data_IF_793282605098
#
_entry.id   IF_793282605098
#
_cell.length_a   1.000
_cell.length_b   1.000
_cell.length_c   1.000
_cell.angle_alpha   90.00
_cell.angle_beta   90.00
_cell.angle_gamma   90.00
#
_symmetry.space_group_name_H-M   'P 1'
#
loop_
_entity.id
_entity.type
_entity.pdbx_description
1 polymer ?
#
# COMPACT_ATOMS: atom_id res chain seq x y z
N UNK A 1 -17.25 -15.68 8.78
CA UNK A 1 -15.60 -15.47 8.85
C UNK A 1 -15.21 -14.11 8.77
N UNK A 2 -14.00 -14.24 10.43
CA UNK A 2 -14.19 -13.17 10.54
C UNK A 2 -12.15 -12.66 9.64
N UNK A 3 -12.55 -11.80 8.57
CA UNK A 3 -11.17 -11.84 7.45
C UNK A 3 -10.29 -11.31 8.24
N UNK A 4 -10.40 -10.89 10.00
CA UNK A 4 -9.17 -9.98 10.49
C UNK A 4 -8.15 -11.01 11.25
N UNK A 5 -8.52 -12.40 11.33
CA UNK A 5 -7.51 -12.74 11.79
C UNK A 5 -6.43 -12.87 11.25
N UNK A 6 -4.95 -13.11 11.91
CA UNK A 6 -3.69 -13.43 11.84
C UNK A 6 -2.93 -14.64 11.98
N UNK A 7 -3.53 -15.94 11.66
CA UNK A 7 -2.96 -16.94 11.83
C UNK A 7 -1.53 -17.06 11.67
N UNK A 8 -1.03 -16.65 10.86
CA UNK A 8 0.35 -17.15 10.71
C UNK A 8 1.36 -15.47 11.46
N UNK A 9 0.83 -15.02 12.19
CA UNK A 9 1.31 -13.99 12.44
C UNK A 9 2.50 -14.85 13.93
N UNK A 10 3.45 -14.78 14.19
CA UNK A 10 4.76 -14.81 15.17
C UNK A 10 4.07 -13.80 16.39
N UNK A 11 3.78 -14.18 17.13
CA UNK A 11 2.90 -13.55 18.36
C UNK A 11 4.22 -13.45 19.15
N UNK A 12 5.45 -13.88 19.41
CA UNK A 12 6.45 -13.63 19.64
C UNK A 12 7.58 -12.85 19.45
N UNK A 13 7.49 -12.80 17.95
CA UNK A 13 8.26 -11.41 16.82
C UNK A 13 7.47 -10.07 17.02
N UNK A 14 6.31 -10.36 17.55
CA UNK A 14 4.81 -9.24 17.08
C UNK A 14 5.07 -8.69 18.82
N UNK A 15 6.27 -7.96 18.78
CA UNK A 15 6.27 -6.82 20.14
C UNK A 15 5.78 -5.54 20.06
N UNK A 16 4.89 -4.75 20.72
CA UNK A 16 4.06 -3.59 21.03
C UNK A 16 5.73 -3.09 21.42
N UNK A 17 6.40 -2.23 20.99
CA UNK A 17 7.03 -1.15 21.90
C UNK A 17 6.13 0.02 22.53
N UNK A 18 6.63 0.07 23.62
CA UNK A 18 6.22 1.19 24.78
C UNK A 18 6.97 2.63 23.89
N UNK A 19 5.89 3.25 23.23
CA UNK A 19 6.35 4.48 22.49
C UNK A 19 5.91 5.45 23.06
N UNK A 20 4.90 5.06 24.08
CA UNK A 20 4.12 6.53 24.88
C UNK A 20 5.08 7.69 25.22
N UNK A 21 6.64 7.31 25.77
CA UNK A 21 6.98 8.45 25.65
C UNK A 21 7.85 8.74 24.89
N UNK A 22 7.29 8.61 23.04
CA UNK A 22 7.93 9.30 21.91
C UNK A 22 7.17 10.26 21.95
N UNK A 23 5.90 10.85 21.76
CA UNK A 23 4.35 11.11 21.72
C UNK A 23 3.99 11.50 22.91
N UNK A 24 3.80 13.15 22.26
CA UNK A 24 3.62 14.36 23.43
C UNK A 24 2.15 14.26 23.77
N UNK A 25 1.42 13.57 23.18
CA UNK A 25 -0.25 13.02 23.25
C UNK A 25 -0.60 12.04 22.29
N UNK A 26 -1.53 11.53 22.57
CA UNK A 26 -2.06 10.90 21.56
C UNK A 26 -3.41 11.57 20.76
N UNK A 27 -3.23 10.75 19.38
CA UNK A 27 -3.93 11.30 18.04
C UNK A 27 -5.22 11.00 18.76
N UNK A 28 -5.71 12.35 18.19
CA UNK A 28 -7.79 12.32 18.50
C UNK A 28 -8.62 11.07 17.86
N UNK A 29 -7.96 10.42 16.70
CA UNK A 29 -8.16 9.42 16.23
C UNK A 29 -7.21 8.14 15.79
N UNK A 30 -7.29 6.96 15.54
CA UNK A 30 -6.48 6.12 14.74
C UNK A 30 -5.68 6.85 13.61
N UNK A 31 -4.95 6.24 12.92
CA UNK A 31 -4.34 6.89 12.17
C UNK A 31 -5.16 5.79 10.79
N UNK A 32 -4.97 6.77 9.69
CA UNK A 32 -5.71 6.59 8.68
C UNK A 32 -4.65 5.73 7.45
N UNK A 33 -4.65 4.67 6.82
CA UNK A 33 -3.66 4.05 6.21
C UNK A 33 -4.87 3.54 4.45
N UNK A 34 -4.10 4.09 3.78
CA UNK A 34 -4.36 3.66 2.31
C UNK A 34 -3.52 2.53 1.65
N UNK A 35 -3.98 1.10 1.80
CA UNK A 35 -3.53 0.21 0.95
C UNK A 35 -3.55 0.36 -0.58
N UNK A 36 -2.46 0.53 -1.48
CA UNK A 36 -2.77 0.22 -2.67
C UNK A 36 -1.98 -1.07 -3.36
N UNK A 37 -2.35 -1.92 -4.80
CA UNK A 37 -1.76 -2.74 -5.00
C UNK A 37 -1.98 -3.05 -6.83
N UNK A 38 -1.12 -3.43 -7.19
CA UNK A 38 -0.59 -3.62 -8.26
C UNK A 38 -0.92 -4.41 -9.51
N UNK A 39 -2.04 -5.32 -9.13
CA UNK A 39 -2.73 -6.40 -10.21
C UNK A 39 -4.15 -6.60 -10.27
N UNK A 40 -4.42 -6.94 -11.27
CA UNK A 40 -5.83 -7.42 -11.43
C UNK A 40 -6.35 -8.57 -11.82
N UNK A 41 -5.47 -9.52 -11.15
CA UNK A 41 -5.33 -11.17 -11.10
C UNK A 41 -6.43 -11.34 -10.09
N UNK A 42 -7.30 -12.14 -10.35
CA UNK A 42 -8.19 -12.73 -9.47
C UNK A 42 -7.74 -13.40 -8.23
N UNK A 43 -6.61 -14.10 -8.11
CA UNK A 43 -5.59 -14.54 -7.49
C UNK A 43 -3.97 -13.93 -7.26
N UNK A 44 -4.55 -12.29 -6.80
CA UNK A 44 -3.27 -11.59 -6.40
C UNK A 44 -2.44 -10.86 -5.52
N UNK A 45 -1.06 -11.93 -5.58
CA UNK A 45 -0.58 -11.95 -4.72
C UNK A 45 -0.14 -10.48 -3.46
N UNK A 46 0.31 -9.74 -4.99
CA UNK A 46 0.67 -8.28 -4.37
C UNK A 46 -0.73 -7.63 -3.83
N UNK A 47 -2.15 -8.03 -3.73
CA UNK A 47 -3.28 -7.95 -3.22
C UNK A 47 -2.86 -9.00 -1.91
N UNK A 48 -2.87 -9.97 -1.81
CA UNK A 48 -2.87 -10.92 -0.66
C UNK A 48 -2.09 -10.20 0.44
N UNK A 49 -0.73 -9.75 -0.01
CA UNK A 49 0.44 -8.83 0.56
C UNK A 49 -0.38 -8.02 1.36
N UNK A 50 -0.66 -7.17 0.61
CA UNK A 50 -1.87 -5.84 1.16
C UNK A 50 -2.55 -6.05 2.11
N UNK A 51 -3.62 -6.85 1.82
CA UNK A 51 -4.47 -7.43 2.51
C UNK A 51 -3.77 -7.71 4.02
N UNK A 52 -2.78 -8.93 4.18
CA UNK A 52 -1.83 -9.02 5.19
C UNK A 52 -1.32 -8.22 6.18
N UNK A 53 -0.98 -7.03 5.47
CA UNK A 53 -0.35 -5.39 5.68
C UNK A 53 -1.72 -5.20 6.33
N UNK A 54 -2.74 -4.72 6.23
CA UNK A 54 -4.11 -4.16 6.61
C UNK A 54 -4.14 -5.02 7.51
N UNK A 55 -4.52 -6.25 8.05
CA UNK A 55 -5.19 -6.91 9.13
C UNK A 55 -3.83 -6.79 10.44
N UNK A 56 -2.43 -6.54 9.90
CA UNK A 56 -1.39 -5.94 11.29
C UNK A 56 -1.61 -4.87 11.50
N UNK A 57 -1.83 -3.79 10.66
CA UNK A 57 -2.32 -2.63 10.94
C UNK A 57 -3.50 -2.32 11.86
N UNK A 58 -4.69 -2.56 11.60
CA UNK A 58 -5.74 -2.74 12.00
C UNK A 58 -5.39 -3.36 13.50
N UNK A 59 -4.86 -4.37 13.27
CA UNK A 59 -4.21 -4.87 15.42
C UNK A 59 -3.47 -4.08 15.82
N UNK A 60 -2.25 -3.13 15.57
CA UNK A 60 -2.11 -2.27 15.73
C UNK A 60 -3.23 -0.90 15.93
N UNK A 61 -3.67 -0.60 15.69
CA UNK A 61 -5.07 0.27 15.37
C UNK A 61 -5.06 0.72 14.90
N UNK A 62 -4.79 0.90 13.72
CA UNK A 62 -5.10 1.59 13.08
C UNK A 62 -6.17 1.74 12.00
N UNK A 63 -6.78 2.38 10.94
CA UNK A 63 -8.50 2.11 9.96
C UNK A 63 -7.47 2.38 9.12
N UNK A 64 -7.91 0.90 8.33
CA UNK A 64 -7.01 0.85 6.66
C UNK A 64 -8.08 0.73 5.56
N UNK A 65 -7.69 1.10 4.17
CA UNK A 65 -8.42 1.21 3.21
C UNK A 65 -7.93 0.70 2.12
N UNK A 66 -8.53 -0.64 1.57
CA UNK A 66 -7.89 -1.33 -0.15
C UNK A 66 -8.43 -0.18 -0.97
N UNK A 67 -7.63 0.13 -1.82
CA UNK A 67 -8.17 0.42 -2.95
C UNK A 67 -8.43 -0.48 -3.79
N UNK A 68 -9.25 -0.80 -4.45
CA UNK A 68 -9.72 -1.94 -5.92
C UNK A 68 -9.16 -0.93 -7.20
N UNK A 69 -8.30 -1.61 -8.18
CA UNK A 69 -8.07 -1.00 -9.20
C UNK A 69 -8.48 -1.19 -10.27
N UNK A 70 -9.04 -2.06 -10.34
CA UNK A 70 -10.26 -2.84 -11.32
C UNK A 70 -11.36 -1.59 -11.72
N UNK A 71 -11.56 -1.04 -13.03
CA UNK A 71 -12.35 -0.18 -13.64
C UNK A 71 -11.68 1.38 -13.62
N UNK A 72 -10.08 1.73 -12.75
CA UNK A 72 -9.48 2.50 -13.36
C UNK A 72 -8.86 2.63 -14.58
N UNK A 73 -8.91 3.88 -15.52
CA UNK A 73 -8.90 3.89 -16.53
C UNK A 73 -6.98 4.60 -16.83
N UNK A 74 -6.28 4.10 -17.66
CA UNK A 74 -4.86 5.12 -18.15
C UNK A 74 -5.03 6.64 -18.12
N UNK A 75 -4.28 7.24 -17.45
CA UNK A 75 -4.11 8.45 -17.28
C UNK A 75 -4.63 9.32 -18.52
N UNK A 76 -4.32 8.87 -19.66
CA UNK A 76 -4.81 9.50 -21.15
C UNK A 76 -5.64 8.94 -21.58
N UNK A 77 -6.24 7.98 -21.10
CA UNK A 77 -7.72 7.63 -21.37
C UNK A 77 -8.95 8.05 -20.81
N UNK A 78 -8.78 9.12 -20.04
CA UNK A 78 -10.30 9.67 -19.33
C UNK A 78 -9.92 10.85 -18.52
N UNK A 79 -10.90 11.51 -18.06
CA UNK A 79 -11.17 12.86 -17.59
C UNK A 79 -10.97 12.67 -16.14
N UNK A 80 -10.12 13.60 -15.47
CA UNK A 80 -10.08 13.31 -14.02
C UNK A 80 -11.74 12.98 -13.20
N UNK A 81 -12.19 13.45 -13.72
CA UNK A 81 -14.22 13.29 -12.88
C UNK A 81 -14.18 11.93 -13.41
N UNK A 82 -13.77 10.93 -13.70
CA UNK A 82 -14.13 9.72 -14.00
C UNK A 82 -14.16 9.25 -12.19
N UNK A 83 -15.16 7.97 -12.57
CA UNK A 83 -15.71 8.00 -10.81
C UNK A 83 -14.75 7.14 -10.18
N UNK A 84 -13.49 6.70 -10.75
CA UNK A 84 -12.64 5.18 -10.43
C UNK A 84 -11.77 6.27 -9.98
N UNK A 85 -11.32 7.48 -10.55
CA UNK A 85 -10.48 8.49 -10.16
C UNK A 85 -10.83 8.86 -9.29
N UNK A 86 -12.04 9.49 -9.13
CA UNK A 86 -12.60 10.30 -7.65
C UNK A 86 -12.65 9.30 -6.41
N UNK A 87 -12.91 8.05 -6.44
CA UNK A 87 -12.78 7.63 -5.39
C UNK A 87 -10.80 7.31 -5.01
N UNK A 88 -10.19 7.28 -5.60
CA UNK A 88 -8.48 7.28 -5.34
C UNK A 88 -8.25 8.33 -4.97
N UNK A 89 -8.40 9.59 -5.25
CA UNK A 89 -8.63 10.86 -5.34
C UNK A 89 -9.07 10.50 -3.60
N UNK A 90 -10.04 10.65 -3.40
CA UNK A 90 -10.65 10.67 -2.06
C UNK A 90 -10.07 9.99 -0.88
N UNK A 91 -9.85 8.99 -1.46
CA UNK A 91 -8.88 7.87 -0.28
C UNK A 91 -7.24 8.48 0.10
N UNK A 92 -6.83 8.81 -1.40
CA UNK A 92 -5.57 9.36 -1.14
C UNK A 92 -5.63 10.57 -0.34
N UNK A 93 -6.49 11.89 -0.52
CA UNK A 93 -7.04 12.49 0.55
C UNK A 93 -7.07 12.62 1.89
N UNK A 94 -8.12 11.43 2.12
CA UNK A 94 -8.68 10.86 3.40
C UNK A 94 -7.27 10.04 4.45
N UNK A 95 -5.94 9.60 3.67
CA UNK A 95 -5.47 8.58 4.37
C UNK A 95 -4.24 9.82 5.38
N UNK A 96 -3.47 9.10 6.37
CA UNK A 96 -2.10 9.85 6.75
C UNK A 96 -1.10 9.31 6.21
N UNK A 97 -1.45 8.32 5.57
CA UNK A 97 0.20 7.07 5.07
C UNK A 97 -0.73 6.34 4.19
N UNK A 98 0.07 5.68 3.42
CA UNK A 98 0.04 4.39 2.31
C UNK A 98 1.01 3.67 2.29
N UNK A 99 0.52 2.26 2.12
CA UNK A 99 1.21 1.10 1.29
C UNK A 99 1.04 1.02 0.13
N UNK A 100 2.54 0.65 -0.63
CA UNK A 100 1.98 0.42 -1.83
C UNK A 100 2.72 -1.15 -2.38
N UNK A 101 2.15 -2.19 -2.87
CA UNK A 101 2.38 -3.31 -2.28
C UNK A 101 2.38 -3.24 -4.73
N UNK A 102 3.37 -3.67 -5.02
CA UNK A 102 3.20 -3.72 -6.43
C UNK A 102 4.13 -5.38 -6.97
N UNK A 103 3.21 -6.28 -7.75
CA UNK A 103 4.05 -7.08 -8.53
C UNK A 103 5.35 -6.59 -9.14
N UNK A 104 6.89 -7.52 -9.36
CA UNK A 104 7.84 -7.01 -9.93
C UNK A 104 7.60 -7.60 -11.04
N UNK A 105 7.62 -7.29 -12.35
CA UNK A 105 7.78 -7.42 -13.53
C UNK A 105 8.35 -7.23 -14.39
N UNK A 106 9.58 -7.60 -15.34
CA UNK A 106 10.43 -7.40 -15.81
C UNK A 106 11.62 -6.53 -15.10
N UNK A 107 11.49 -6.25 -14.27
CA UNK A 107 12.31 -5.77 -13.04
C UNK A 107 12.03 -4.34 -12.53
N UNK A 108 10.79 -4.01 -13.06
CA UNK A 108 9.53 -2.68 -12.66
C UNK A 108 8.35 -3.10 -12.15
N UNK A 109 7.82 -2.23 -11.15
CA UNK A 109 6.56 -2.13 -10.50
C UNK A 109 5.71 -2.60 -12.12
N UNK A 110 4.78 -2.78 -11.99
CA UNK A 110 3.35 -2.82 -12.99
C UNK A 110 2.71 -1.92 -13.43
N UNK A 111 2.49 -1.03 -14.62
CA UNK A 111 1.85 -0.41 -15.15
C UNK A 111 0.85 -0.25 -14.17
N UNK A 112 0.03 -1.38 -13.85
CA UNK A 112 -1.38 -1.11 -12.97
C UNK A 112 -1.00 -0.11 -11.39
N UNK A 113 0.42 -0.37 -10.90
CA UNK A 113 0.72 0.14 -9.58
C UNK A 113 1.19 1.65 -10.37
N UNK A 114 1.42 2.08 -11.43
CA UNK A 114 1.94 3.10 -11.84
C UNK A 114 0.93 4.03 -12.11
N UNK A 115 -0.35 3.68 -12.76
CA UNK A 115 -1.46 4.17 -13.50
C UNK A 115 -2.28 4.62 -12.12
N UNK A 116 -2.36 3.69 -10.57
CA UNK A 116 -2.94 4.26 -9.70
C UNK A 116 -2.20 5.79 -9.04
N UNK A 117 -0.89 5.73 -9.04
CA UNK A 117 0.32 6.79 -8.44
C UNK A 117 0.29 7.93 -8.99
N UNK A 118 0.03 7.86 -10.78
CA UNK A 118 -0.54 8.70 -11.76
C UNK A 118 -1.71 9.46 -11.89
N UNK A 119 -2.93 8.86 -11.34
CA UNK A 119 -3.84 9.67 -11.30
C UNK A 119 -4.29 10.12 -9.96
N UNK A 120 -2.85 10.14 -8.91
CA UNK A 120 -2.92 11.20 -7.39
C UNK A 120 -2.23 12.18 -7.54
N UNK A 121 -2.81 13.46 -8.04
CA UNK A 121 -2.26 14.41 -8.58
C UNK A 121 -1.31 15.26 -7.29
N UNK A 122 -0.58 15.65 -7.85
CA UNK A 122 0.80 16.83 -7.55
C UNK A 122 -0.14 17.79 -6.22
N UNK A 123 -0.96 18.09 -7.18
CA UNK A 123 -1.89 19.06 -5.98
C UNK A 123 -3.45 19.18 -6.74
N UNK A 124 -3.73 19.39 -5.17
CA UNK A 124 -5.52 19.80 -5.44
C UNK A 124 -5.82 21.30 -5.11
N UNK A 125 -5.69 22.39 -5.98
CA UNK A 125 -5.79 23.76 -5.75
C UNK A 125 -4.60 23.90 -4.88
N UNK A 126 -4.50 24.41 -3.32
CA UNK A 126 -3.28 24.97 -3.20
C UNK A 126 -2.89 23.42 -1.74
N UNK A 127 -3.71 22.27 -2.16
CA UNK A 127 -3.01 21.25 -1.23
C UNK A 127 -2.75 19.87 -2.13
N UNK A 128 -1.33 19.74 -1.42
CA UNK A 128 -0.98 18.15 -1.85
C UNK A 128 -1.53 16.80 -1.21
N UNK A 129 -1.99 16.23 -2.11
CA UNK A 129 -2.84 14.92 -0.96
C UNK A 129 -1.98 14.07 -0.79
N UNK A 130 -0.50 13.85 -1.28
CA UNK A 130 0.66 13.02 -0.48
C UNK A 130 1.39 13.57 0.06
N UNK A 131 1.47 14.95 0.38
CA UNK A 131 2.83 15.94 1.14
C UNK A 131 3.02 15.25 2.65
N UNK A 132 4.28 15.12 3.22
CA UNK A 132 4.47 14.50 4.31
C UNK A 132 3.62 13.47 5.07
N UNK A 133 2.87 12.83 4.08
CA UNK A 133 2.39 11.48 4.65
C UNK A 133 3.40 10.30 4.74
N UNK A 134 3.08 9.34 5.56
CA UNK A 134 3.64 8.34 5.50
C UNK A 134 4.25 7.31 4.38
N UNK A 135 4.72 6.49 4.03
CA UNK A 135 4.50 5.54 2.77
C UNK A 135 5.78 3.98 3.24
N UNK A 136 5.12 2.97 2.89
CA UNK A 136 5.66 1.57 2.83
C UNK A 136 6.00 1.26 1.82
N UNK A 137 6.55 0.60 1.51
CA UNK A 137 6.44 -0.36 0.17
C UNK A 137 7.20 -1.29 -0.05
N UNK A 138 6.10 -2.59 -1.14
CA UNK A 138 6.32 -3.69 -0.80
C UNK A 138 6.25 -4.55 -2.12
N UNK A 139 7.11 -5.44 -2.30
CA UNK A 139 6.62 -6.57 -4.05
C UNK A 139 6.41 -7.55 -3.47
N UNK A 140 6.36 -8.13 -4.32
CA UNK A 140 5.78 -9.47 -5.07
C UNK A 140 6.70 -10.41 -6.13
N UNK A 141 7.58 -11.33 -6.45
CA UNK A 141 7.89 -11.98 -7.33
C UNK A 141 7.59 -13.14 -7.54
N UNK A 142 7.61 -13.56 -8.71
CA UNK A 142 7.83 -15.39 -8.63
C UNK A 142 9.31 -15.84 -8.77
N UNK A 143 10.51 -15.23 -9.11
CA UNK A 143 11.30 -15.57 -8.96
C UNK A 143 12.30 -15.44 -7.61
N UNK A 144 13.46 -15.59 -7.74
CA UNK A 144 14.57 -15.15 -6.47
C UNK A 144 14.06 -13.84 -5.93
N UNK A 145 14.32 -13.93 -4.82
CA UNK A 145 14.40 -12.41 -4.52
C UNK A 145 14.76 -11.05 -5.16
N UNK A 146 14.60 -10.03 -5.72
CA UNK A 146 14.51 -8.49 -5.66
C UNK A 146 13.95 -7.81 -5.27
N UNK A 147 14.63 -6.44 -5.20
CA UNK A 147 13.97 -5.57 -4.78
C UNK A 147 14.14 -4.08 -6.17
N UNK A 148 13.86 -4.42 -7.23
CA UNK A 148 14.04 -3.45 -8.55
C UNK A 148 12.36 -2.81 -7.85
N UNK A 149 11.18 -3.57 -8.35
CA UNK A 149 9.62 -2.26 -8.01
C UNK A 149 9.87 -1.86 -6.43
N UNK A 150 10.40 -2.26 -5.23
CA UNK A 150 10.52 -1.25 -4.34
C UNK A 150 11.21 -0.34 -4.60
N UNK A 151 12.56 -0.10 -5.02
CA UNK A 151 13.42 0.88 -5.41
C UNK A 151 12.90 1.88 -6.69
N UNK A 152 11.86 1.80 -7.17
CA UNK A 152 11.47 2.30 -8.11
C UNK A 152 9.96 2.82 -6.96
N UNK A 153 9.54 2.17 -6.12
CA UNK A 153 8.24 2.85 -5.64
C UNK A 153 8.70 3.90 -4.71
N UNK A 154 9.85 3.60 -3.98
CA UNK A 154 10.56 4.63 -3.45
C UNK A 154 11.14 5.79 -4.03
N UNK A 155 11.32 6.22 -5.21
CA UNK A 155 11.83 6.98 -5.91
C UNK A 155 10.55 7.84 -6.08
N UNK A 156 9.30 7.30 -6.46
CA UNK A 156 8.32 7.72 -7.14
C UNK A 156 7.84 8.18 -5.29
N UNK A 157 7.87 7.41 -4.39
CA UNK A 157 7.54 8.15 -2.92
C UNK A 157 8.33 9.48 -2.80
N UNK A 158 9.31 9.67 -2.66
CA UNK A 158 9.72 10.93 -2.80
C UNK A 158 9.55 11.98 -3.99
N UNK A 159 9.19 11.17 -5.29
CA UNK A 159 8.71 12.47 -6.25
C UNK A 159 7.37 12.68 -5.42
N UNK A 160 6.83 12.34 -5.35
CA UNK A 160 5.39 12.50 -4.58
C UNK A 160 5.63 13.42 -3.27
N UNK A 161 6.40 13.24 -2.78
CA UNK A 161 7.00 14.19 -1.46
C UNK A 161 6.21 13.19 -0.08
N UNK A 162 6.42 11.95 -0.14
CA UNK A 162 6.04 11.22 0.99
C UNK A 162 7.04 11.06 1.88
N UNK A 163 6.99 10.86 2.95
CA UNK A 163 7.98 10.32 3.79
C UNK A 163 8.25 8.77 3.84
N UNK A 164 9.02 8.00 2.90
CA UNK A 164 9.35 6.64 2.69
C UNK A 164 10.19 5.63 3.99
N UNK A 165 9.17 5.09 4.68
CA UNK A 165 9.84 5.16 6.06
C UNK A 165 11.17 3.79 5.78
N UNK A 166 12.17 3.24 6.33
CA UNK A 166 13.46 2.70 5.53
C UNK A 166 13.07 1.15 5.42
N UNK A 167 11.99 0.75 6.20
CA UNK A 167 11.77 -1.01 6.00
C UNK A 167 11.00 -0.90 4.46
N UNK A 168 11.23 -2.28 4.07
CA UNK A 168 10.73 -2.45 2.98
C UNK A 168 10.41 -3.87 2.98
N UNK A 169 9.88 -4.70 2.24
CA UNK A 169 9.18 -5.99 1.90
C UNK A 169 9.24 -6.51 0.51
N UNK A 170 10.20 -7.60 0.16
CA UNK A 170 10.19 -7.89 -1.12
C UNK A 170 9.64 -9.73 -0.55
N UNK A 171 8.93 -10.27 -1.28
CA UNK A 171 8.67 -11.36 -1.04
C UNK A 171 8.58 -12.44 -2.15
N UNK A 172 9.76 -13.27 -1.87
CA UNK A 172 10.45 -14.05 -3.28
C UNK A 172 9.30 -15.19 -3.73
N UNK A 173 8.97 -15.69 -4.56
CA UNK A 173 8.15 -17.07 -5.04
C UNK A 173 6.70 -16.76 -4.22
N UNK A 174 6.22 -15.87 -4.73
CA UNK A 174 5.11 -15.04 -3.82
C UNK A 174 4.38 -16.27 -3.72
N UNK A 175 4.16 -17.00 -4.71
CA UNK A 175 2.92 -18.78 -5.29
C UNK A 175 3.32 -19.83 -4.05
N UNK A 176 4.62 -19.31 -2.96
CA UNK A 176 4.60 -20.41 -2.34
C UNK A 176 3.86 -19.71 -0.88
N UNK A 177 4.10 -18.73 -0.42
CA UNK A 177 3.82 -17.76 0.76
C UNK A 177 2.48 -17.96 0.99
N UNK A 178 1.53 -18.23 0.28
CA UNK A 178 0.04 -18.02 0.59
C UNK A 178 -0.38 -19.32 0.26
N UNK A 179 -1.47 -20.09 0.94
CA UNK A 179 -2.16 -21.37 0.92
C UNK A 179 -3.20 -21.21 0.22
N UNK A 180 -3.85 -22.60 0.15
CA UNK A 180 -5.67 -22.35 -0.85
C UNK A 180 -6.59 -21.49 -0.28
N UNK A 181 -6.02 -21.21 1.25
CA UNK A 181 -6.99 -19.59 1.82
C UNK A 181 -6.45 -18.53 2.04
N UNK A 182 -5.65 -18.31 1.08
CA UNK A 182 -5.26 -17.45 0.78
C UNK A 182 -4.61 -16.66 2.20
N UNK A 183 -3.76 -17.36 2.87
CA UNK A 183 -3.05 -16.99 4.05
C UNK A 183 -1.80 -17.20 4.17
#
# INVERSE_FOLDING_TARGET
>A
MTYDTTPNLDETAFQQNDDSQLFAAPADRPPRILLLYGSLRDRSFSRLTAEEGARILRRLGAETRLFHPSGLPLPDDADADHEKVQELRELATWCDGFVWSSPERHGAMTGIMKAQIDWIPLSLGAVRPTQGKTLAVMQVCGGSQSFNAVNQLRLLGRWMRLITIPNQSSVPKAFMEFDDDNR
#
